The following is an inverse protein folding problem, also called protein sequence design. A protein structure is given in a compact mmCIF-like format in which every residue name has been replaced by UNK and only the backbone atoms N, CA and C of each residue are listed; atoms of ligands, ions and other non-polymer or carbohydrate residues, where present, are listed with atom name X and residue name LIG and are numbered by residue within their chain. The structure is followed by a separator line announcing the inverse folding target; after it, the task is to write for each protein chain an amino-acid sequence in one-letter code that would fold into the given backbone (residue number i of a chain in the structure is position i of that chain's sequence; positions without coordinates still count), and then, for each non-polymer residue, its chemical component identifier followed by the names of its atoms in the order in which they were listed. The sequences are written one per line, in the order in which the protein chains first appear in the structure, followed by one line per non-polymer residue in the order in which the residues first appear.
data_IF_707315721090
#
_entry.id   IF_707315721090
#
_cell.length_a   1.000
_cell.length_b   1.000
_cell.length_c   1.000
_cell.angle_alpha   90.00
_cell.angle_beta   90.00
_cell.angle_gamma   90.00
#
_symmetry.space_group_name_H-M   'P 1'
#
loop_
_entity.id
_entity.type
_entity.pdbx_description
1 polymer ?
#
# COMPACT_ATOMS: atom_id res chain seq x y z
N UNK A 1 55.00 19.89 6.12
CA UNK A 1 54.42 19.36 6.48
C UNK A 1 53.21 19.66 7.01
N UNK A 2 51.73 19.80 6.06
CA UNK A 2 50.72 20.26 6.57
C UNK A 2 49.73 19.45 7.38
N UNK A 3 49.55 19.51 8.61
CA UNK A 3 48.81 19.20 9.44
C UNK A 3 47.42 18.92 8.84
N UNK A 4 46.75 17.64 8.34
CA UNK A 4 45.56 17.32 8.05
C UNK A 4 44.54 17.23 9.36
N UNK A 5 44.03 18.27 9.40
CA UNK A 5 42.89 18.93 11.03
C UNK A 5 41.96 17.35 10.66
N UNK A 6 41.36 16.89 12.10
CA UNK A 6 40.64 15.95 11.80
C UNK A 6 39.04 15.97 11.23
N UNK A 7 38.96 15.27 10.24
CA UNK A 7 37.58 15.27 9.43
C UNK A 7 36.55 15.32 10.46
N UNK A 8 35.32 15.89 10.53
CA UNK A 8 34.17 16.08 11.44
C UNK A 8 33.25 14.60 11.35
N UNK A 9 33.18 14.19 12.37
CA UNK A 9 32.42 12.96 12.67
C UNK A 9 30.81 12.97 11.54
N UNK A 10 31.00 11.98 10.89
CA UNK A 10 29.73 11.74 10.03
C UNK A 10 28.79 11.26 11.44
N UNK A 11 28.16 12.63 11.37
CA UNK A 11 26.66 12.38 12.50
C UNK A 11 26.46 11.40 11.89
N UNK A 12 25.49 9.90 12.38
CA UNK A 12 24.80 9.34 11.94
C UNK A 12 23.29 9.35 11.95
N UNK A 13 23.04 9.40 10.98
CA UNK A 13 21.41 10.00 10.79
C UNK A 13 20.86 9.10 11.99
N UNK A 14 20.32 10.09 12.68
CA UNK A 14 19.05 9.86 14.13
C UNK A 14 17.88 9.11 13.31
N UNK A 15 17.85 7.59 13.43
CA UNK A 15 16.61 7.08 12.75
C UNK A 15 15.60 7.03 13.61
N UNK A 16 14.46 7.68 13.13
CA UNK A 16 13.49 8.16 13.69
C UNK A 16 12.91 6.74 14.51
N UNK A 17 12.54 6.60 15.92
CA UNK A 17 12.33 5.07 15.75
C UNK A 17 10.43 5.14 15.25
N UNK A 18 10.30 4.24 14.59
CA UNK A 18 9.01 4.05 14.57
C UNK A 18 7.83 3.98 15.35
N UNK A 19 6.25 5.01 15.59
CA UNK A 19 5.65 4.42 16.46
C UNK A 19 5.09 2.88 17.03
N UNK A 20 4.69 2.54 17.99
CA UNK A 20 4.69 1.26 17.98
C UNK A 20 2.89 1.75 17.39
N UNK A 21 2.64 0.21 17.08
CA UNK A 21 1.43 -0.08 16.10
C UNK A 21 0.75 -1.45 16.52
N UNK A 22 -0.45 -1.27 16.68
CA UNK A 22 -1.19 -2.64 16.94
C UNK A 22 -1.42 -3.75 15.68
N UNK A 23 -0.27 -4.60 15.36
CA UNK A 23 -1.07 -5.54 14.19
C UNK A 23 -2.03 -6.18 14.13
N UNK A 24 -2.51 -6.51 15.39
CA UNK A 24 -3.86 -7.47 15.52
C UNK A 24 -4.89 -6.41 14.61
N UNK A 25 -5.30 -5.58 15.02
CA UNK A 25 -6.15 -4.44 14.75
C UNK A 25 -6.65 -3.88 13.48
N UNK A 26 -4.97 -3.87 12.79
CA UNK A 26 -4.93 -3.91 11.50
C UNK A 26 -5.08 -5.37 10.61
N UNK A 27 -4.85 -6.07 11.06
CA UNK A 27 -5.25 -7.62 10.44
C UNK A 27 -6.18 -7.71 10.27
N UNK A 28 -7.34 -6.64 11.45
CA UNK A 28 -8.54 -7.46 11.50
C UNK A 28 -9.33 -6.73 9.88
N UNK A 29 -9.00 -5.84 10.53
CA UNK A 29 -9.33 -4.87 8.90
C UNK A 29 -9.36 -5.56 7.91
N UNK A 30 -7.82 -5.87 7.74
CA UNK A 30 -7.73 -6.35 6.41
C UNK A 30 -8.23 -7.38 5.94
N UNK A 31 -8.77 -8.18 6.94
CA UNK A 31 -9.47 -9.79 6.63
C UNK A 31 -10.80 -9.17 6.37
N UNK A 32 -11.43 -8.61 7.30
CA UNK A 32 -12.56 -7.55 7.18
C UNK A 32 -13.01 -7.02 5.56
N UNK A 33 -11.94 -6.41 4.85
CA UNK A 33 -12.10 -5.87 3.97
C UNK A 33 -12.38 -6.83 2.63
N UNK A 34 -11.38 -7.81 3.05
CA UNK A 34 -11.09 -9.21 1.63
C UNK A 34 -12.44 -9.88 1.81
N UNK A 35 -13.09 -9.81 2.86
CA UNK A 35 -14.07 -10.73 2.98
C UNK A 35 -15.45 -9.93 2.04
N UNK A 36 -15.21 -8.40 2.54
CA UNK A 36 -16.56 -7.83 1.87
C UNK A 36 -16.32 -7.98 0.19
N UNK A 37 -14.86 -7.96 -0.32
CA UNK A 37 -14.54 -8.25 -1.86
C UNK A 37 -14.91 -9.32 -2.10
N UNK A 38 -15.36 -10.66 -1.72
CA UNK A 38 -15.16 -11.62 -1.72
C UNK A 38 -17.00 -12.00 -1.71
N UNK A 39 -17.13 -11.02 -0.88
CA UNK A 39 -19.11 -11.38 -0.94
C UNK A 39 -19.78 -10.44 -2.11
N UNK A 40 -19.16 -9.34 -2.60
CA UNK A 40 -19.56 -8.31 -3.35
C UNK A 40 -19.20 -9.17 -4.89
N UNK A 41 -17.76 -9.70 -4.67
CA UNK A 41 -17.45 -10.59 -6.12
C UNK A 41 -18.57 -12.15 -5.70
N UNK A 42 -19.04 -12.66 -5.16
CA UNK A 42 -20.15 -13.90 -5.29
C UNK A 42 -21.59 -12.73 -5.76
N UNK A 43 -21.89 -12.39 -5.49
CA UNK A 43 -22.99 -11.44 -5.44
C UNK A 43 -23.49 -10.95 -7.41
N UNK A 44 -21.99 -10.02 -7.30
CA UNK A 44 -21.93 -9.32 -8.82
C UNK A 44 -20.49 -9.49 -9.56
N UNK A 45 -19.57 -10.97 -9.52
CA UNK A 45 -18.80 -11.12 -10.02
C UNK A 45 -17.87 -9.88 -10.35
N UNK A 46 -16.51 -10.15 -11.16
CA UNK A 46 -15.62 -9.29 -11.29
C UNK A 46 -16.35 -7.86 -11.30
N UNK A 47 -17.23 -7.06 -12.05
CA UNK A 47 -17.37 -5.91 -11.91
C UNK A 47 -17.15 -4.99 -10.60
N UNK A 48 -18.06 -5.68 -9.85
CA UNK A 48 -18.05 -5.26 -8.14
C UNK A 48 -16.89 -5.23 -7.62
N UNK A 49 -15.98 -5.81 -7.72
CA UNK A 49 -14.66 -6.55 -7.25
C UNK A 49 -13.74 -5.22 -7.90
N UNK A 50 -13.89 -5.16 -9.23
CA UNK A 50 -13.24 -4.07 -9.96
C UNK A 50 -13.65 -2.59 -9.24
N UNK A 51 -14.77 -2.53 -9.07
CA UNK A 51 -15.20 -1.00 -8.32
C UNK A 51 -15.11 -0.92 -6.91
N UNK A 52 -14.80 -1.85 -6.31
CA UNK A 52 -14.29 -1.97 -4.70
C UNK A 52 -13.10 -2.01 -4.79
N UNK A 53 -12.26 -2.63 -5.48
CA UNK A 53 -10.60 -2.44 -5.22
C UNK A 53 -10.29 -1.16 -5.54
N UNK A 54 -10.94 -0.74 -7.09
CA UNK A 54 -10.72 0.73 -7.73
C UNK A 54 -10.46 1.92 -6.23
N UNK A 55 -11.83 1.87 -5.94
CA UNK A 55 -11.87 2.71 -4.47
C UNK A 55 -10.66 3.35 -3.60
N UNK A 56 -9.81 1.69 -3.03
CA UNK A 56 -9.12 1.65 -2.57
C UNK A 56 -7.84 1.99 -2.96
N UNK A 57 -7.41 1.76 -4.24
CA UNK A 57 -6.19 2.20 -5.21
C UNK A 57 -6.19 3.86 -5.59
N UNK A 58 -7.66 4.46 -5.80
CA UNK A 58 -7.52 5.60 -5.87
C UNK A 58 -6.75 6.37 -4.66
N UNK A 59 -7.27 5.60 -3.32
CA UNK A 59 -7.07 5.75 -1.77
C UNK A 59 -5.70 5.67 -1.92
N UNK A 60 -4.75 5.06 -2.38
CA UNK A 60 -3.97 4.35 -2.20
C UNK A 60 -2.42 5.75 -2.88
N UNK A 61 -3.03 5.84 -3.92
CA UNK A 61 -2.59 6.89 -5.03
C UNK A 61 -2.39 8.05 -3.97
N UNK A 62 -3.82 8.73 -3.59
CA UNK A 62 -3.82 9.86 -3.17
C UNK A 62 -2.97 9.77 -1.63
N UNK A 63 -2.47 8.52 -0.83
CA UNK A 63 -1.86 8.63 0.34
C UNK A 63 -0.51 8.43 -0.37
N UNK A 64 0.11 7.77 -1.34
CA UNK A 64 1.26 7.80 -1.69
C UNK A 64 2.30 9.19 -2.03
N UNK A 65 1.03 10.03 -2.73
CA UNK A 65 1.44 11.23 -2.67
C UNK A 65 1.69 12.21 -1.65
N UNK A 66 0.73 12.13 -0.74
CA UNK A 66 0.74 12.74 0.37
C UNK A 66 2.26 12.48 1.10
N UNK A 67 2.84 11.61 1.38
CA UNK A 67 3.52 10.75 1.97
C UNK A 67 4.86 11.21 0.87
N UNK A 68 5.08 10.76 -0.12
CA UNK A 68 6.25 11.51 -0.84
C UNK A 68 6.59 12.69 -1.21
N UNK A 69 5.43 13.35 -1.04
CA UNK A 69 5.55 15.37 -0.58
C UNK A 69 5.90 15.60 0.66
N UNK A 70 5.17 14.80 2.16
CA UNK A 70 5.06 15.52 3.01
C UNK A 70 6.34 14.86 3.94
N UNK A 71 6.68 13.56 3.87
CA UNK A 71 7.75 12.78 4.57
C UNK A 71 9.04 12.92 4.23
N UNK A 72 9.49 13.48 5.42
CA UNK A 72 11.04 13.31 5.39
C UNK A 72 11.90 12.41 5.42
N UNK A 73 11.33 11.23 5.89
CA UNK A 73 12.45 9.72 5.69
C UNK A 73 11.97 9.30 4.21
N UNK A 74 13.60 9.24 3.79
CA UNK A 74 13.52 8.51 2.63
C UNK A 74 12.76 6.95 1.99
N UNK A 75 13.04 6.37 3.57
CA UNK A 75 12.73 4.83 3.39
C UNK A 75 11.13 4.69 3.42
N UNK A 76 9.96 5.83 4.00
CA UNK A 76 9.00 5.88 4.16
C UNK A 76 8.54 6.02 2.59
N UNK A 77 9.01 7.19 1.99
CA UNK A 77 8.35 7.13 0.58
C UNK A 77 8.75 6.12 -0.43
N UNK A 78 9.92 5.26 -0.24
CA UNK A 78 10.38 4.56 -1.59
C UNK A 78 9.05 3.09 -0.75
N UNK A 79 9.32 2.78 0.27
CA UNK A 79 7.94 1.67 0.66
C UNK A 79 6.69 2.19 -0.10
N UNK A 80 6.41 3.42 0.22
CA UNK A 80 5.27 3.72 -0.25
C UNK A 80 4.88 3.88 -1.54
N UNK A 81 5.34 4.16 -2.53
CA UNK A 81 5.86 3.82 -4.17
C UNK A 81 5.65 2.60 -4.49
N UNK A 82 6.79 1.51 -3.55
CA UNK A 82 6.99 0.25 -3.70
C UNK A 82 5.52 -0.66 -3.63
N UNK A 83 4.97 -0.36 -2.57
CA UNK A 83 3.32 -0.61 -2.36
C UNK A 83 2.33 -0.24 -3.43
N UNK A 84 2.54 1.00 -3.72
CA UNK A 84 1.62 1.60 -4.69
C UNK A 84 1.99 1.05 -6.51
N UNK A 85 3.42 0.59 -6.48
CA UNK A 85 3.33 -0.34 -7.96
C UNK A 85 2.61 -1.70 -8.19
N UNK A 86 3.24 -2.43 -6.69
CA UNK A 86 2.32 -3.48 -7.08
C UNK A 86 1.34 -3.44 -6.92
N UNK A 87 0.52 -3.15 -6.03
CA UNK A 87 -0.95 -2.97 -5.99
C UNK A 87 -1.48 -2.42 -7.66
N UNK A 88 -0.84 -1.06 -8.32
CA UNK A 88 -1.29 -1.07 -9.48
C UNK A 88 -0.99 -2.25 -10.76
N UNK A 89 0.14 -2.84 -10.18
CA UNK A 89 0.29 -4.05 -11.13
C UNK A 89 -0.87 -5.10 -11.09
N UNK A 90 -0.96 -5.25 -9.67
CA UNK A 90 -2.36 -6.46 -9.61
C UNK A 90 -3.80 -5.93 -9.71
N UNK A 91 -3.81 -4.53 -9.25
CA UNK A 91 -5.12 -3.85 -10.18
C UNK A 91 -5.19 -4.26 -12.09
N UNK A 92 -4.29 -3.98 -12.48
CA UNK A 92 -4.20 -3.89 -14.09
C UNK A 92 -4.58 -5.70 -13.94
N UNK A 93 -3.79 -6.68 -13.50
CA UNK A 93 -4.08 -8.12 -14.13
C UNK A 93 -5.59 -8.03 -12.72
N UNK A 94 -6.38 -7.59 -12.27
CA UNK A 94 -7.92 -7.93 -12.11
C UNK A 94 -8.46 -7.15 -12.56
N UNK A 95 -8.09 -6.20 -13.58
CA UNK A 95 -9.58 -5.61 -14.66
C UNK A 95 -9.35 -6.11 -15.45
N UNK A 96 -8.01 -6.99 -16.34
CA UNK A 96 -7.87 -7.39 -17.49
C UNK A 96 -8.38 -8.73 -17.42
N UNK A 97 -8.10 -9.48 -16.83
CA UNK A 97 -8.43 -10.78 -16.32
C UNK A 97 -9.72 -11.27 -16.04
N UNK A 98 -10.44 -10.29 -15.21
CA UNK A 98 -11.57 -10.28 -14.39
C UNK A 98 -12.96 -9.94 -15.39
N UNK A 99 -12.24 -9.11 -16.38
CA UNK A 99 -13.41 -8.73 -17.84
C UNK A 99 -13.20 -9.90 -18.60
N UNK A 100 -12.02 -10.14 -18.76
CA UNK A 100 -12.40 -11.00 -19.74
C UNK A 100 -13.16 -12.67 -19.49
N UNK A 101 -12.34 -12.73 -17.45
CA UNK A 101 -13.62 -13.97 -17.22
C UNK A 101 -14.77 -13.61 -16.92
N UNK A 102 -15.24 -12.65 -16.55
CA UNK A 102 -16.96 -12.14 -17.16
C UNK A 102 -17.31 -12.33 -18.51
N UNK A 103 -16.51 -12.38 -19.21
CA UNK A 103 -16.97 -12.19 -20.69
C UNK A 103 -17.02 -14.01 -20.96
N UNK A 104 -16.56 -14.68 -20.35
CA UNK A 104 -16.23 -16.11 -20.72
C UNK A 104 -15.42 -16.56 -21.33
N UNK A 105 -14.31 -15.59 -21.12
CA UNK A 105 -12.79 -15.84 -22.17
C UNK A 105 -12.27 -16.30 -21.02
N UNK A 106 -10.56 -16.94 -21.60
CA UNK A 106 -9.68 -17.20 -20.52
C UNK A 106 -8.83 -16.26 -20.37
N UNK A 107 -8.52 -16.31 -19.14
CA UNK A 107 -7.57 -15.13 -18.61
C UNK A 107 -6.33 -14.49 -19.44
N UNK A 108 -5.94 -13.12 -19.38
CA UNK A 108 -5.31 -12.78 -20.65
C UNK A 108 -4.18 -12.43 -19.96
N UNK A 109 -3.59 -12.22 -19.15
CA UNK A 109 -2.38 -11.80 -17.89
C UNK A 109 -1.83 -13.43 -17.60
N UNK A 110 -1.08 -14.21 -17.97
CA UNK A 110 -0.63 -14.47 -17.16
C UNK A 110 -1.58 -16.10 -17.38
N UNK A 111 -2.52 -16.69 -18.39
CA UNK A 111 -3.02 -17.95 -18.32
C UNK A 111 -3.07 -18.68 -17.62
N UNK A 112 -1.76 -19.36 -17.60
CA UNK A 112 -1.32 -19.99 -16.48
C UNK A 112 -1.81 -20.27 -15.00
N UNK A 113 -2.02 -19.33 -14.52
CA UNK A 113 -2.53 -18.95 -13.39
C UNK A 113 -4.18 -17.83 -13.05
N UNK A 114 -5.19 -19.14 -13.70
CA UNK A 114 -6.92 -18.97 -13.78
C UNK A 114 -7.29 -18.06 -11.86
N UNK A 115 -6.61 -18.41 -11.41
CA UNK A 115 -6.83 -17.64 -9.91
C UNK A 115 -6.58 -16.53 -9.45
N UNK A 116 -5.30 -15.88 -10.71
CA UNK A 116 -4.32 -14.66 -10.36
C UNK A 116 -5.33 -13.89 -9.97
N UNK A 117 -7.02 -13.48 -11.10
CA UNK A 117 -7.62 -12.42 -10.55
C UNK A 117 -8.61 -12.41 -9.26
N UNK A 118 -8.55 -13.49 -9.27
CA UNK A 118 -9.27 -13.58 -7.50
C UNK A 118 -8.39 -13.46 -6.71
N UNK A 119 -7.35 -13.37 -6.54
CA UNK A 119 -6.35 -13.00 -5.74
C UNK A 119 -5.42 -11.73 -5.77
N UNK A 120 -5.73 -11.16 -6.91
CA UNK A 120 -5.68 -9.48 -6.67
C UNK A 120 -6.02 -8.99 -5.60
N UNK A 121 -6.79 -8.97 -5.56
CA UNK A 121 -7.55 -7.83 -4.14
C UNK A 121 -7.03 -8.05 -3.00
N UNK A 122 -6.23 -9.22 -2.79
CA UNK A 122 -5.69 -9.35 -1.66
C UNK A 122 -4.03 -8.40 -1.50
N UNK A 123 -3.86 -8.70 -2.89
CA UNK A 123 -2.51 -8.25 -3.11
C UNK A 123 -2.64 -6.42 -3.06
N UNK A 124 -3.67 -5.71 -3.70
CA UNK A 124 -4.09 -4.38 -3.92
C UNK A 124 -4.14 -4.33 -2.29
N UNK A 125 -4.93 -4.37 -1.55
CA UNK A 125 -5.10 -4.09 -0.31
C UNK A 125 -3.94 -4.45 0.45
N UNK A 126 -3.11 -5.44 0.40
CA UNK A 126 -1.95 -5.35 1.02
C UNK A 126 -1.05 -4.15 1.02
N UNK A 127 -0.95 -3.77 -0.24
CA UNK A 127 -0.12 -2.11 -0.32
C UNK A 127 -1.14 -1.04 0.03
N UNK A 128 -2.27 -0.94 0.16
CA UNK A 128 -3.23 0.01 1.17
C UNK A 128 -3.03 -0.03 2.65
N UNK A 129 -2.79 -1.07 3.04
CA UNK A 129 -2.31 -1.40 4.63
C UNK A 129 -0.78 -1.23 4.49
N UNK A 130 -0.04 -1.81 3.73
CA UNK A 130 1.25 -0.98 4.02
C UNK A 130 1.38 0.32 4.00
N UNK A 131 0.93 1.17 3.38
CA UNK A 131 1.20 2.71 3.15
C UNK A 131 0.07 3.45 4.51
N UNK A 132 -1.07 2.78 4.90
CA UNK A 132 -1.48 3.24 5.99
C UNK A 132 -0.79 2.38 7.43
N UNK A 133 0.00 1.59 7.45
CA UNK A 133 1.12 1.32 8.08
C UNK A 133 2.44 2.65 8.38
N UNK A 134 2.74 2.79 7.33
CA UNK A 134 3.80 4.00 7.13
C UNK A 134 3.11 4.99 7.72
N UNK A 135 1.86 5.36 7.41
CA UNK A 135 1.30 6.93 7.67
C UNK A 135 1.07 6.64 9.36
N UNK A 136 1.00 5.47 9.90
CA UNK A 136 0.67 5.70 11.23
C UNK A 136 2.19 5.63 11.86
N UNK A 137 3.35 4.98 11.33
CA UNK A 137 4.32 5.22 12.06
C UNK A 137 5.46 6.12 12.25
N UNK A 138 5.45 7.10 10.59
CA UNK A 138 6.23 8.27 10.59
C UNK A 138 5.46 9.22 10.02
N UNK A 139 4.05 9.44 9.98
CA UNK A 139 3.62 10.44 9.83
C UNK A 139 3.91 12.29 10.84
N UNK A 140 3.76 12.38 10.08
CA UNK A 140 4.48 14.15 10.59
C UNK A 140 2.93 14.10 12.17
N UNK A 141 3.87 14.42 13.61
CA UNK A 141 3.23 14.78 14.69
C UNK A 141 2.26 15.59 14.30
N UNK A 142 0.82 15.98 14.76
CA UNK A 142 0.23 16.60 15.05
C UNK A 142 0.64 17.36 16.40
N UNK A 143 1.28 18.65 16.36
CA UNK A 143 1.62 19.37 17.66
C UNK A 143 0.47 19.45 18.34
N UNK A 144 0.34 19.04 19.05
CA UNK A 144 -0.78 18.81 19.98
C UNK A 144 -0.11 19.94 21.06
N UNK A 145 -0.95 20.82 20.89
CA UNK A 145 -0.89 22.12 21.54
C UNK A 145 -0.56 21.88 23.00
N UNK A 146 0.74 22.43 23.45
CA UNK A 146 1.39 21.46 24.77
C UNK A 146 1.18 22.99 25.49
N UNK A 147 0.22 23.63 26.48
CA UNK A 147 -0.22 25.27 26.90
C UNK A 147 0.72 23.92 28.56
N UNK A 148 1.28 25.48 28.62
CA UNK A 148 2.34 25.32 29.84
C UNK A 148 1.70 24.95 31.24
#
# INVERSE_FOLDING_TARGET
MTEDGPEPESSKPVIPQGRPFNPLATYVIYTALVLVGYILFWLFHYPALIAFTMLFVIILIRDTINIVKTYELSFARKAAVINLGYSITFFIILVVNGLALSQGLSPIIWPEFTELASWSPMFILGGVFGVANIKKMYGPQKTTFSYP
#
